data_IF_843543144345
#
_entry.id   IF_843543144345
#
_cell.length_a   1.000
_cell.length_b   1.000
_cell.length_c   1.000
_cell.angle_alpha   90.00
_cell.angle_beta   90.00
_cell.angle_gamma   90.00
#
_symmetry.space_group_name_H-M   'P 1'
#
loop_
_entity.id
_entity.type
_entity.pdbx_description
1 polymer ?
#
# COMPACT_ATOMS: atom_id res chain seq x y z
N UNK A 1 2.83 -0.33 4.50
CA UNK A 1 2.54 -0.93 6.71
C UNK A 1 2.07 0.67 6.70
N UNK A 2 1.41 0.14 8.12
CA UNK A 2 0.60 1.46 8.98
C UNK A 2 0.09 0.93 9.40
N UNK A 3 -1.75 1.78 10.07
CA UNK A 3 -2.82 1.34 10.93
C UNK A 3 -4.06 1.93 10.35
N UNK A 4 -4.92 1.35 10.73
CA UNK A 4 -6.50 2.05 10.64
C UNK A 4 -6.35 2.69 12.15
N UNK A 5 -6.74 3.95 11.53
CA UNK A 5 -6.88 4.64 12.80
C UNK A 5 -8.60 5.03 12.89
N UNK A 6 -9.49 4.69 12.00
CA UNK A 6 -11.00 4.45 12.01
C UNK A 6 -10.80 3.51 11.15
N UNK A 7 -12.41 3.40 10.72
CA UNK A 7 -13.25 2.28 10.41
C UNK A 7 -12.42 2.63 8.31
N UNK A 8 -12.56 3.76 8.31
CA UNK A 8 -12.58 4.31 6.89
C UNK A 8 -10.90 5.18 6.37
N UNK A 9 -10.05 5.46 7.63
CA UNK A 9 -8.86 6.28 7.52
C UNK A 9 -7.90 5.09 7.95
N UNK A 10 -7.16 5.15 6.73
CA UNK A 10 -5.77 4.75 7.16
C UNK A 10 -4.78 5.53 7.03
N UNK A 11 -3.97 5.15 8.21
CA UNK A 11 -2.28 5.79 8.42
C UNK A 11 -1.11 4.91 7.47
N UNK A 12 -0.59 5.24 6.29
CA UNK A 12 0.45 4.62 5.66
C UNK A 12 1.77 5.96 6.57
N UNK A 13 2.60 4.82 7.39
CA UNK A 13 4.05 5.11 7.74
C UNK A 13 4.75 4.58 7.35
N UNK A 14 4.84 3.37 6.89
CA UNK A 14 6.21 3.33 5.26
C UNK A 14 5.41 2.63 4.09
N UNK A 15 6.26 2.66 2.95
CA UNK A 15 6.18 2.11 2.20
C UNK A 15 7.68 1.20 1.56
N UNK A 16 6.98 -0.47 1.55
CA UNK A 16 7.96 -1.20 0.82
C UNK A 16 8.57 -1.43 -0.50
N UNK A 17 9.39 -1.22 -1.05
CA UNK A 17 9.66 -1.29 -1.93
C UNK A 17 9.45 -3.18 -2.83
N UNK A 18 9.72 -3.38 -4.11
CA UNK A 18 9.65 -4.72 -4.77
C UNK A 18 10.35 -5.55 -3.71
N UNK A 19 11.73 -4.91 -3.74
CA UNK A 19 12.91 -5.63 -3.61
C UNK A 19 13.98 -5.54 -4.54
N UNK A 20 15.05 -6.03 -4.19
CA UNK A 20 16.56 -5.90 -5.05
C UNK A 20 16.20 -6.57 -5.83
N UNK A 21 15.59 -7.94 -5.99
CA UNK A 21 14.99 -9.08 -7.19
C UNK A 21 14.25 -9.05 -7.78
N UNK A 22 13.77 -7.99 -7.51
CA UNK A 22 12.47 -7.87 -8.29
C UNK A 22 12.43 -7.97 -10.05
N UNK A 23 11.43 -8.67 -10.87
CA UNK A 23 11.39 -8.26 -12.06
C UNK A 23 10.69 -7.43 -12.44
N UNK A 24 10.84 -6.68 -13.65
CA UNK A 24 9.74 -6.09 -14.23
C UNK A 24 9.73 -5.77 -15.94
N UNK A 25 8.57 -6.48 -15.96
CA UNK A 25 8.66 -6.47 -17.88
C UNK A 25 7.32 -5.64 -18.10
N UNK A 26 7.28 -5.70 -19.26
CA UNK A 26 6.22 -4.17 -20.13
C UNK A 26 4.85 -4.92 -19.67
N UNK A 27 4.64 -6.19 -19.14
CA UNK A 27 3.25 -6.87 -18.60
C UNK A 27 3.20 -7.30 -17.60
N UNK A 28 4.42 -7.58 -16.99
CA UNK A 28 4.47 -8.53 -15.98
C UNK A 28 5.38 -8.35 -14.54
N UNK A 29 5.26 -8.33 -13.74
CA UNK A 29 6.26 -7.51 -12.37
C UNK A 29 5.91 -8.63 -11.40
N UNK A 30 7.15 -9.37 -10.86
CA UNK A 30 7.47 -10.32 -10.01
C UNK A 30 8.16 -9.75 -8.50
N UNK A 31 7.71 -9.48 -7.65
CA UNK A 31 7.81 -8.85 -6.72
C UNK A 31 9.24 -9.64 -6.11
N UNK A 32 10.28 -9.14 -5.39
CA UNK A 32 11.34 -10.54 -4.29
C UNK A 32 10.28 -10.85 -2.83
N UNK A 33 9.49 -11.56 -3.34
CA UNK A 33 8.54 -12.07 -2.25
C UNK A 33 8.91 -12.21 -1.07
N UNK A 34 10.03 -13.10 -0.79
CA UNK A 34 10.95 -13.38 0.70
C UNK A 34 11.35 -12.20 1.40
N UNK A 35 12.21 -10.91 0.18
CA UNK A 35 12.68 -10.20 0.74
C UNK A 35 11.42 -9.06 1.23
N UNK A 36 10.12 -8.98 0.61
CA UNK A 36 9.42 -8.19 0.97
C UNK A 36 8.98 -8.68 2.13
N UNK A 37 8.56 -9.79 2.75
CA UNK A 37 7.88 -10.50 3.76
C UNK A 37 8.96 -9.96 5.08
N UNK A 38 9.94 -10.22 4.63
CA UNK A 38 11.18 -10.44 5.82
C UNK A 38 11.00 -8.70 6.15
N UNK A 39 10.90 -7.65 5.36
CA UNK A 39 10.66 -6.38 5.64
C UNK A 39 9.98 -5.75 6.08
N UNK A 40 8.40 -6.49 5.95
CA UNK A 40 7.36 -6.34 6.47
C UNK A 40 7.18 -6.77 7.71
N UNK A 41 7.74 -7.73 8.02
CA UNK A 41 8.18 -8.74 9.37
C UNK A 41 9.32 -7.71 10.56
N UNK A 42 9.94 -7.15 9.88
CA UNK A 42 11.01 -6.30 10.52
C UNK A 42 10.34 -4.69 11.08
N UNK A 43 9.61 -3.93 9.95
CA UNK A 43 8.99 -2.98 10.27
C UNK A 43 7.78 -3.17 11.51
N UNK A 44 7.19 -4.44 11.22
CA UNK A 44 6.16 -4.40 12.13
C UNK A 44 6.76 -4.78 13.69
N UNK A 45 7.78 -5.25 13.49
CA UNK A 45 8.53 -5.43 15.02
C UNK A 45 9.56 -4.34 15.63
N UNK A 46 9.66 -3.56 14.79
CA UNK A 46 10.28 -1.85 14.74
C UNK A 46 9.42 -1.12 15.29
N UNK A 47 8.25 -1.42 14.88
CA UNK A 47 7.30 -0.16 15.24
C UNK A 47 6.26 -0.46 16.39
N UNK A 48 7.06 -1.51 17.57
CA UNK A 48 6.82 -2.32 18.68
C UNK A 48 5.26 -3.21 18.05
N UNK A 49 5.02 -3.11 16.88
CA UNK A 49 3.80 -4.28 16.52
C UNK A 49 2.58 -3.29 16.20
N UNK A 50 3.06 -2.23 16.24
CA UNK A 50 1.56 -1.09 15.89
C UNK A 50 1.26 -1.53 14.14
N UNK A 51 2.60 -0.94 13.48
CA UNK A 51 2.48 -0.93 11.95
C UNK A 51 1.96 -2.07 11.23
N UNK A 52 0.62 -2.57 10.57
CA UNK A 52 0.49 -3.55 9.86
C UNK A 52 0.49 -3.87 8.46
N UNK A 53 0.63 -4.50 7.82
CA UNK A 53 0.54 -4.90 6.61
C UNK A 53 -0.95 -4.22 6.18
N UNK A 54 -0.96 -3.10 5.54
CA UNK A 54 -2.08 -2.08 5.41
C UNK A 54 -2.98 -2.72 3.67
N UNK A 55 -1.43 -3.00 2.81
CA UNK A 55 -1.94 -3.43 1.15
C UNK A 55 -0.97 -3.10 0.65
N UNK A 56 -1.06 -2.76 -1.03
CA UNK A 56 0.22 -2.62 -2.03
C UNK A 56 -0.08 -1.53 -2.56
N UNK A 57 1.17 -1.13 -3.54
CA UNK A 57 1.45 -0.08 -4.11
C UNK A 57 1.93 -0.08 -5.62
N UNK A 58 1.51 0.67 -6.57
CA UNK A 58 2.81 0.43 -7.44
C UNK A 58 2.04 1.39 -8.59
N UNK A 59 2.99 1.60 -10.27
CA UNK A 59 2.86 2.87 -10.72
C UNK A 59 2.33 1.70 -12.35
N UNK A 60 1.62 3.09 -12.34
CA UNK A 60 0.96 3.03 -13.83
C UNK A 60 1.64 3.88 -15.03
N UNK A 61 2.79 3.57 -15.11
CA UNK A 61 3.16 4.43 -16.28
C UNK A 61 2.28 4.45 -17.15
N UNK A 62 2.00 5.88 -18.29
CA UNK A 62 1.54 6.27 -19.15
C UNK A 62 0.13 5.90 -19.03
N UNK A 63 -0.68 5.65 -18.01
CA UNK A 63 -1.77 4.98 -18.08
C UNK A 63 -2.68 6.34 -18.72
N UNK A 64 -3.96 5.40 -19.08
CA UNK A 64 -5.28 5.81 -19.85
C UNK A 64 -6.05 6.21 -18.55
N UNK A 65 -6.09 5.56 -17.62
CA UNK A 65 -7.00 5.22 -16.58
C UNK A 65 -6.60 5.00 -15.02
N UNK A 66 -7.00 5.73 -13.98
CA UNK A 66 -6.38 6.12 -12.72
C UNK A 66 -7.13 4.87 -11.91
N UNK A 67 -7.98 4.23 -12.96
CA UNK A 67 -8.88 2.85 -12.15
C UNK A 67 -7.96 1.62 -11.87
N UNK A 68 -8.45 0.91 -11.04
CA UNK A 68 -7.94 -0.60 -10.86
C UNK A 68 -7.91 -1.03 -12.08
N UNK A 69 -7.28 -1.90 -12.32
CA UNK A 69 -6.81 -2.72 -13.75
C UNK A 69 -7.60 -4.31 -13.00
N UNK A 70 -7.99 -5.02 -13.80
CA UNK A 70 -8.26 -6.33 -13.49
C UNK A 70 -7.12 -7.48 -12.75
N UNK A 71 -6.03 -7.04 -13.05
CA UNK A 71 -5.41 -8.00 -12.51
C UNK A 71 -5.30 -7.07 -10.82
N UNK A 72 -5.09 -5.73 -10.93
CA UNK A 72 -5.08 -5.52 -9.49
C UNK A 72 -6.58 -6.06 -8.60
N UNK A 73 -7.47 -5.95 -9.26
CA UNK A 73 -9.24 -6.58 -8.29
C UNK A 73 -8.34 -8.10 -8.28
N UNK A 74 -7.86 -8.97 -9.03
CA UNK A 74 -7.41 -10.46 -8.84
C UNK A 74 -6.43 -10.40 -7.58
N UNK A 75 -5.39 -8.96 -7.61
CA UNK A 75 -4.64 -9.14 -6.48
C UNK A 75 -5.22 -8.85 -5.40
N UNK A 76 -6.20 -8.09 -5.64
CA UNK A 76 -6.80 -7.75 -3.63
C UNK A 76 -7.52 -8.63 -3.37
N UNK A 77 -8.26 -9.03 -4.16
CA UNK A 77 -9.12 -10.66 -3.74
C UNK A 77 -8.40 -11.24 -3.13
N UNK A 78 -6.69 -11.97 -3.49
CA UNK A 78 -5.74 -12.68 -2.95
C UNK A 78 -5.64 -11.93 -1.89
N UNK A 79 -5.32 -10.72 -1.53
CA UNK A 79 -5.15 -10.46 0.05
C UNK A 79 -5.90 -10.64 0.65
N UNK A 80 -7.21 -10.58 0.79
CA UNK A 80 -8.00 -10.38 1.52
C UNK A 80 -8.64 -11.70 1.59
N UNK A 81 -8.43 -12.70 0.86
CA UNK A 81 -8.91 -14.25 1.35
C UNK A 81 -7.15 -15.24 2.04
N UNK A 82 -6.12 -14.68 1.71
CA UNK A 82 -5.08 -15.08 2.51
C UNK A 82 -5.14 -14.86 3.96
N UNK A 83 -5.25 -15.78 4.74
CA UNK A 83 -5.62 -15.22 6.34
C UNK A 83 -4.61 -14.64 6.80
N UNK A 84 -3.20 -15.63 6.53
CA UNK A 84 -1.76 -15.23 7.15
C UNK A 84 -1.64 -13.14 6.61
N UNK A 85 -2.32 -12.84 5.58
CA UNK A 85 -2.37 -11.60 5.04
C UNK A 85 -3.15 -10.75 6.57
N UNK A 86 -3.90 -11.26 7.01
CA UNK A 86 -4.87 -10.56 8.01
C UNK A 86 -5.36 -9.17 7.61
N UNK A 87 -5.46 -8.79 6.52
CA UNK A 87 -6.13 -7.32 5.99
C UNK A 87 -7.26 -8.27 5.24
N UNK A 88 -8.43 -7.69 5.98
CA UNK A 88 -9.43 -7.58 4.88
C UNK A 88 -10.10 -6.84 4.50
N UNK A 89 -9.22 -5.49 4.31
CA UNK A 89 -9.48 -4.14 3.57
C UNK A 89 -8.41 -3.86 3.38
N UNK A 90 -7.64 -4.62 2.19
CA UNK A 90 -6.09 -3.59 1.73
C UNK A 90 -6.50 -2.56 1.35
N UNK A 91 -5.24 -1.50 1.12
CA UNK A 91 -5.29 -0.23 0.72
C UNK A 91 -4.51 -0.27 -1.24
N UNK A 92 -5.14 -0.53 -2.33
CA UNK A 92 -4.07 -0.36 -2.82
C UNK A 92 -4.00 1.54 -3.66
N UNK A 93 -2.44 1.74 -3.58
CA UNK A 93 -2.26 2.56 -4.11
C UNK A 93 -1.34 2.52 -5.40
N UNK A 94 -2.26 3.58 -6.42
CA UNK A 94 -1.74 3.29 -7.72
C UNK A 94 -1.08 4.95 -8.18
N UNK A 95 0.27 4.87 -8.67
CA UNK A 95 0.67 5.94 -9.06
C UNK A 95 0.56 5.97 -10.52
N UNK A 96 -0.50 6.94 -10.87
CA UNK A 96 -0.43 7.11 -12.26
C UNK A 96 0.26 8.43 -12.96
N UNK A 97 0.84 8.31 -14.13
CA UNK A 97 1.30 8.84 -14.99
C UNK A 97 2.61 9.21 -15.65
N UNK A 98 3.57 10.25 -15.86
CA UNK A 98 4.77 9.96 -16.85
C UNK A 98 6.13 10.97 -16.08
N UNK A 99 7.25 10.33 -16.52
CA UNK A 99 8.26 11.13 -15.63
C UNK A 99 7.98 12.89 -15.54
N UNK A 100 8.05 12.97 -14.47
CA UNK A 100 8.02 14.80 -14.01
C UNK A 100 6.43 15.01 -13.60
N UNK A 101 5.85 14.06 -14.18
CA UNK A 101 4.02 13.72 -13.69
C UNK A 101 3.39 12.96 -13.15
N UNK A 102 3.13 12.88 -12.11
CA UNK A 102 2.62 11.65 -11.34
C UNK A 102 1.47 12.26 -10.00
N UNK A 103 0.12 11.26 -10.58
CA UNK A 103 -0.82 11.11 -9.42
C UNK A 103 -0.97 10.24 -8.61
N UNK A 104 -0.86 10.63 -7.60
CA UNK A 104 -1.53 9.35 -6.52
C UNK A 104 -3.21 9.20 -6.02
N UNK A 105 -3.45 7.91 -6.49
CA UNK A 105 -4.46 7.14 -6.47
C UNK A 105 -5.03 5.57 -5.34
N UNK A 106 -5.32 6.33 -4.44
CA UNK A 106 -5.59 5.48 -3.30
C UNK A 106 -7.08 4.61 -3.71
N UNK A 107 -7.08 3.35 -3.41
CA UNK A 107 -8.21 2.44 -3.43
C UNK A 107 -8.21 1.74 -2.25
N UNK A 108 -9.44 1.69 -1.12
CA UNK A 108 -10.03 0.94 -0.42
C UNK A 108 -10.93 -0.37 -0.78
N UNK A 109 -10.55 -1.60 -0.54
CA UNK A 109 -11.22 -3.01 -0.88
C UNK A 109 -11.74 -3.95 -0.20
N UNK A 110 -12.62 -4.21 -0.54
CA UNK A 110 -13.01 -4.97 0.53
C UNK A 110 -14.63 -6.39 -0.26
N UNK A 111 -14.52 -7.48 0.18
CA UNK A 111 -15.54 -8.38 -0.08
C UNK A 111 -16.78 -7.77 0.65
N UNK A 112 -17.52 -7.71 -0.23
CA UNK A 112 -19.11 -7.73 -0.07
C UNK A 112 -19.95 -8.68 -0.94
N UNK A 113 -20.58 -9.80 0.33
CA UNK A 113 -21.74 -10.74 -0.42
C UNK A 113 -22.59 -9.91 -1.18
N UNK A 114 -23.28 -10.01 -2.40
CA UNK A 114 -23.90 -10.13 -3.12
C UNK A 114 -24.58 -10.89 -3.13
N UNK A 115 -26.36 -10.93 -2.85
CA UNK A 115 -27.47 -12.41 -3.26
C UNK A 115 -26.74 -13.61 -2.24
N UNK A 116 -26.64 -14.31 -1.06
CA UNK A 116 -26.08 -15.58 -0.06
C UNK A 116 -25.05 -15.94 -1.31
N UNK A 117 -24.60 -15.90 -2.51
CA UNK A 117 -23.49 -17.20 -3.01
C UNK A 117 -22.17 -15.95 -3.87
N UNK A 118 -22.47 -15.10 -3.98
CA UNK A 118 -21.42 -14.24 -4.89
C UNK A 118 -20.70 -12.87 -4.23
N UNK A 119 -19.35 -13.23 -4.28
CA UNK A 119 -18.30 -11.87 -3.61
C UNK A 119 -18.39 -11.40 -4.44
N UNK A 120 -18.52 -9.65 -4.39
CA UNK A 120 -18.07 -8.61 -4.95
C UNK A 120 -17.14 -8.23 -4.28
N UNK A 121 -15.72 -7.22 -4.91
CA UNK A 121 -14.99 -7.04 -4.48
C UNK A 121 -15.39 -5.11 -4.98
N UNK A 122 -15.64 -4.27 -3.54
CA UNK A 122 -15.85 -3.13 -3.30
C UNK A 122 -15.11 -2.56 -3.41
N UNK A 123 -14.59 -1.23 -4.26
CA UNK A 123 -13.55 -1.10 -4.15
C UNK A 123 -14.41 0.95 -4.40
N UNK A 124 -13.14 1.26 -3.62
CA UNK A 124 -13.84 3.22 -3.11
C UNK A 124 -12.57 3.51 -3.27
N UNK A 125 -12.69 4.66 -3.81
CA UNK A 125 -11.20 5.67 -4.54
C UNK A 125 -11.30 6.26 -3.10
N UNK A 126 -9.76 6.59 -2.20
CA UNK A 126 -10.19 7.51 -1.49
C UNK A 126 -9.13 8.53 -1.59
N UNK A 127 -9.72 9.97 -0.91
CA UNK A 127 -8.57 10.98 -0.67
C UNK A 127 -6.87 10.60 0.14
N UNK A 128 -6.40 11.33 -0.11
CA UNK A 128 -5.38 11.60 0.68
C UNK A 128 -4.97 12.96 0.87
N UNK A 129 -4.30 12.55 2.47
CA UNK A 129 -3.79 13.90 3.37
C UNK A 129 -2.56 13.52 3.77
N UNK A 130 -1.28 14.44 3.67
CA UNK A 130 0.02 14.23 3.64
C UNK A 130 0.16 15.20 5.12
N UNK A 131 0.11 14.35 6.07
CA UNK A 131 1.00 15.05 7.53
C UNK A 131 2.60 14.85 7.09
N UNK A 132 3.07 16.35 7.60
CA UNK A 132 4.69 16.28 7.89
C UNK A 132 4.83 16.23 9.05
N UNK A 133 5.82 14.96 9.33
CA UNK A 133 5.90 14.65 11.09
C UNK A 133 7.07 16.09 11.53
N UNK A 134 7.13 16.88 12.77
CA UNK A 134 8.01 18.01 12.96
C UNK A 134 8.95 16.99 13.37
N UNK A 135 9.59 15.72 13.64
CA UNK A 135 10.86 15.18 13.58
C UNK A 135 11.51 14.85 12.91
N UNK A 136 11.93 16.12 11.88
CA UNK A 136 13.27 15.74 11.23
C UNK A 136 13.78 17.80 11.07
N UNK A 137 13.26 18.60 12.15
CA UNK A 137 14.21 19.49 12.71
C UNK A 137 14.67 19.25 14.35
N UNK A 138 15.86 19.23 14.18
CA UNK A 138 16.39 18.97 15.42
C UNK A 138 18.20 18.21 15.17
N UNK A 139 18.68 19.51 15.24
CA UNK A 139 20.57 19.24 14.74
C UNK A 139 20.16 20.87 14.91
N UNK A 140 20.24 21.88 15.57
CA UNK A 140 20.82 23.09 16.01
C UNK A 140 21.55 23.02 17.19
N UNK A 141 22.26 23.56 17.41
CA UNK A 141 23.56 23.62 18.41
C UNK A 141 24.00 23.25 19.71
N UNK A 142 24.57 22.41 19.51
CA UNK A 142 25.33 22.37 20.77
C UNK A 142 26.94 23.41 21.08
N UNK A 143 26.40 24.88 21.46
CA UNK A 143 27.32 25.51 21.78
C UNK A 143 28.10 25.36 22.97
N UNK A 144 29.56 25.00 23.36
CA UNK A 144 30.54 25.75 24.28
C UNK A 144 31.80 24.79 24.04
N UNK A 145 32.70 24.86 23.97
CA UNK A 145 33.61 25.35 24.82
C UNK A 145 34.80 26.91 23.94
#
# INVERSE_FOLDING_TARGET
MGYWAESNVAVVTAMIPAGPRASHDRSSFLPDQRWQQAEIAKHYERSGRLDTYLGDWHTHPNAISNRLSWTDRVCLKTIIKTSTARNQKPVMMLICGKPGKWFLHPWFCQLRTKLFLFEVLDEREATVQVYTSPSFEAGEEIAKA
#
